data_IF_009656654927
#
_entry.id   IF_009656654927
#
_cell.length_a   1.000
_cell.length_b   1.000
_cell.length_c   1.000
_cell.angle_alpha   90.00
_cell.angle_beta   90.00
_cell.angle_gamma   90.00
#
_symmetry.space_group_name_H-M   'P 1'
#
loop_
_entity.id
_entity.type
_entity.pdbx_description
1 polymer ?
#
# COMPACT_ATOMS: atom_id res chain seq x y z
N UNK A 1 8.94 -2.18 4.64
CA UNK A 1 10.57 -2.31 4.04
C UNK A 1 10.72 -0.96 3.67
N UNK A 2 10.19 -0.05 4.47
CA UNK A 2 10.58 1.22 4.52
C UNK A 2 10.99 2.66 5.87
N UNK A 3 12.61 1.80 5.74
CA UNK A 3 12.50 2.07 7.22
C UNK A 3 13.46 3.61 6.79
N UNK A 4 13.98 3.82 5.65
CA UNK A 4 15.10 4.61 4.87
C UNK A 4 14.85 6.02 4.32
N UNK A 5 14.76 6.98 4.15
CA UNK A 5 14.55 8.02 3.53
C UNK A 5 15.58 7.93 2.14
N UNK A 6 16.34 7.13 2.34
CA UNK A 6 16.95 6.76 0.74
C UNK A 6 16.23 6.21 -0.10
N UNK A 7 15.25 5.06 0.14
CA UNK A 7 14.70 4.56 -1.39
C UNK A 7 13.52 5.92 -1.93
N UNK A 8 13.38 7.20 -0.99
CA UNK A 8 12.52 8.27 -1.28
C UNK A 8 13.32 8.45 -2.75
N UNK A 9 14.85 8.90 -2.70
CA UNK A 9 15.41 9.06 -3.79
C UNK A 9 15.83 8.59 -4.59
N UNK A 10 16.24 7.14 -4.18
CA UNK A 10 16.23 5.70 -5.55
C UNK A 10 15.32 5.81 -6.48
N UNK A 11 14.05 5.99 -5.73
CA UNK A 11 12.87 5.87 -6.74
C UNK A 11 11.86 6.97 -6.91
N UNK A 12 12.24 8.22 -6.52
CA UNK A 12 11.89 9.43 -6.44
C UNK A 12 10.82 9.62 -8.01
N UNK A 13 11.39 9.21 -8.90
CA UNK A 13 10.41 8.95 -10.66
C UNK A 13 9.68 8.76 -11.07
N UNK A 14 9.26 7.53 -9.59
CA UNK A 14 7.95 6.40 -10.10
C UNK A 14 6.38 6.43 -9.30
N UNK A 15 6.82 7.99 -8.48
CA UNK A 15 5.48 8.52 -7.96
C UNK A 15 4.88 7.93 -7.38
N UNK A 16 5.42 6.41 -6.84
CA UNK A 16 4.37 5.46 -6.02
C UNK A 16 4.31 5.67 -4.86
N UNK A 17 5.52 6.30 -3.98
CA UNK A 17 5.55 6.89 -2.38
C UNK A 17 5.51 8.18 -2.57
N UNK A 18 4.25 8.77 -1.68
CA UNK A 18 4.28 10.37 -1.10
C UNK A 18 4.19 10.02 0.45
N UNK A 19 4.99 11.05 1.25
CA UNK A 19 5.15 11.44 2.47
C UNK A 19 3.87 12.46 2.85
N UNK A 20 3.09 12.56 3.84
CA UNK A 20 1.97 13.51 3.82
C UNK A 20 2.01 13.54 5.36
N UNK A 21 2.98 14.12 5.91
CA UNK A 21 3.25 14.62 7.90
C UNK A 21 3.45 13.09 8.23
N UNK A 22 2.73 12.67 9.01
CA UNK A 22 3.72 11.07 9.68
C UNK A 22 2.50 10.06 9.13
N UNK A 23 2.25 10.60 7.55
CA UNK A 23 1.90 9.06 7.00
C UNK A 23 2.81 8.53 5.28
N UNK A 24 3.01 7.62 5.46
CA UNK A 24 2.86 7.45 3.57
C UNK A 24 1.75 6.91 3.24
N UNK A 25 1.61 7.27 0.96
CA UNK A 25 0.32 7.28 0.82
C UNK A 25 0.84 7.16 -0.94
N UNK A 26 0.45 5.90 -1.28
CA UNK A 26 1.16 4.58 -2.29
C UNK A 26 -0.13 5.15 -3.22
N UNK A 27 0.03 6.57 -4.04
CA UNK A 27 -1.06 6.49 -4.79
C UNK A 27 -0.71 6.03 -5.94
N UNK A 28 0.32 5.25 -6.89
CA UNK A 28 0.66 4.32 -8.27
C UNK A 28 1.57 5.04 -8.87
N UNK A 29 2.00 3.93 -9.99
CA UNK A 29 3.51 4.07 -10.34
C UNK A 29 4.47 3.06 -9.95
N UNK A 30 4.02 1.83 -8.99
CA UNK A 30 4.99 1.04 -9.17
C UNK A 30 4.20 -0.30 -9.49
N UNK A 31 5.29 -1.23 -9.60
CA UNK A 31 5.24 -2.32 -10.33
C UNK A 31 4.04 -3.41 -8.84
N UNK A 32 3.89 -3.12 -8.11
CA UNK A 32 3.15 -3.94 -7.09
C UNK A 32 1.51 -3.44 -6.98
N UNK A 33 2.05 -1.53 -7.11
CA UNK A 33 0.44 -0.90 -7.08
C UNK A 33 0.51 -0.11 -8.37
N UNK A 34 0.08 -0.58 -9.37
CA UNK A 34 0.24 0.52 -10.81
C UNK A 34 -0.70 2.05 -10.18
N UNK A 35 -1.73 1.73 -9.81
CA UNK A 35 -3.20 1.98 -9.71
C UNK A 35 -3.17 2.62 -7.99
N UNK A 36 -2.10 2.11 -7.17
CA UNK A 36 -2.42 2.63 -5.83
C UNK A 36 -2.53 1.33 -5.01
N UNK A 37 -2.20 1.79 -3.68
CA UNK A 37 -2.92 0.97 -2.65
C UNK A 37 -4.22 0.03 -2.33
N UNK A 38 -4.80 1.63 -3.28
CA UNK A 38 -6.62 1.78 -3.05
C UNK A 38 -7.16 0.63 -3.10
N UNK A 39 -6.63 0.19 -4.72
CA UNK A 39 -7.24 -1.04 -5.70
C UNK A 39 -6.91 -2.16 -5.14
N UNK A 40 -5.67 -2.31 -4.80
CA UNK A 40 -5.28 -3.47 -3.92
C UNK A 40 -6.27 -4.00 -2.66
N UNK A 41 -6.56 -2.90 -1.86
CA UNK A 41 -7.67 -2.96 -0.79
C UNK A 41 -8.89 -3.40 -1.19
N UNK A 42 -9.33 -2.75 -2.00
CA UNK A 42 -10.75 -2.97 -2.70
C UNK A 42 -10.89 -4.96 -3.30
N UNK A 43 -9.62 -5.25 -3.94
CA UNK A 43 -9.74 -6.85 -4.27
C UNK A 43 -9.28 -7.82 -3.05
N UNK A 44 -8.96 -7.30 -2.08
CA UNK A 44 -8.88 -7.79 -0.73
C UNK A 44 -10.37 -8.27 -0.27
N UNK A 45 -10.68 -7.00 -0.26
CA UNK A 45 -12.32 -7.04 0.45
C UNK A 45 -13.56 -7.37 -0.71
N UNK A 46 -13.12 -7.60 -1.79
CA UNK A 46 -13.91 -8.71 -2.41
C UNK A 46 -13.95 -10.15 -2.36
N UNK A 47 -12.25 -10.80 -2.01
CA UNK A 47 -11.88 -11.54 -1.70
C UNK A 47 -12.72 -12.28 -0.08
N UNK A 48 -12.71 -11.28 1.12
CA UNK A 48 -12.64 -11.66 2.08
C UNK A 48 -13.85 -10.66 2.63
N UNK A 49 -14.95 -11.18 2.57
CA UNK A 49 -15.92 -10.20 2.96
C UNK A 49 -16.26 -9.97 4.30
N UNK A 50 -15.78 -10.67 5.34
CA UNK A 50 -15.29 -10.49 6.71
C UNK A 50 -14.53 -9.21 7.11
N UNK A 51 -13.95 -8.64 5.94
CA UNK A 51 -13.25 -6.94 6.38
C UNK A 51 -14.34 -5.97 5.87
N UNK A 52 -15.61 -6.31 5.38
CA UNK A 52 -16.74 -5.33 5.07
C UNK A 52 -17.46 -5.50 6.56
N UNK A 53 -17.34 -6.50 7.56
CA UNK A 53 -18.46 -6.69 8.05
C UNK A 53 -18.11 -6.58 9.59
N UNK A 54 -16.58 -6.52 9.89
CA UNK A 54 -15.86 -6.58 10.92
C UNK A 54 -15.59 -7.97 11.66
N UNK A 55 -15.71 -8.95 10.95
CA UNK A 55 -16.09 -10.35 11.44
C UNK A 55 -14.14 -10.60 11.21
N UNK A 56 -13.04 -9.93 10.53
CA UNK A 56 -12.03 -9.60 10.36
C UNK A 56 -11.51 -8.76 10.81
N UNK A 57 -10.97 -8.45 11.95
CA UNK A 57 -10.15 -7.46 12.55
C UNK A 57 -9.07 -6.43 12.53
N UNK A 58 -8.31 -7.98 12.01
CA UNK A 58 -6.67 -7.97 11.63
C UNK A 58 -6.01 -8.66 10.85
N UNK A 59 -5.95 -8.45 9.48
CA UNK A 59 -5.11 -8.89 8.72
C UNK A 59 -3.59 -8.30 8.80
N UNK A 60 -2.23 -9.35 8.00
CA UNK A 60 -1.47 -9.28 8.26
C UNK A 60 -0.60 -9.46 7.03
N UNK A 61 -0.34 -8.99 5.86
CA UNK A 61 0.11 -8.89 4.94
C UNK A 61 1.43 -9.18 4.63
N UNK A 62 2.55 -10.26 4.42
CA UNK A 62 4.14 -10.09 4.60
C UNK A 62 4.32 -9.90 3.00
N UNK A 63 3.57 -10.02 2.30
CA UNK A 63 4.21 -9.78 0.55
C UNK A 63 3.57 -8.44 0.33
N UNK A 64 3.11 -7.27 0.68
CA UNK A 64 2.59 -6.21 0.13
C UNK A 64 4.03 -5.27 -0.55
N UNK A 65 5.23 -6.00 -0.74
CA UNK A 65 6.37 -5.40 -1.00
C UNK A 65 6.83 -4.30 -1.35
N UNK A 66 6.35 -3.47 -0.01
CA UNK A 66 6.55 -2.12 0.15
C UNK A 66 7.94 -2.20 1.47
#
# INVERSE_FOLDING_TARGET
NVPYEWINKVKAGQHWLKKEGDKFIFPGGGTMFPNGVGEYLDAMEELIPGMKDGSVRTAIDTGCGV
#
